data_IF_553574630427
#
_entry.id   IF_553574630427
#
_cell.length_a   1.000
_cell.length_b   1.000
_cell.length_c   1.000
_cell.angle_alpha   90.00
_cell.angle_beta   90.00
_cell.angle_gamma   90.00
#
_symmetry.space_group_name_H-M   'P 1'
#
loop_
_entity.id
_entity.type
_entity.pdbx_description
1 polymer ?
#
# COMPACT_ATOMS: atom_id res chain seq x y z
N UNK A 1 -5.60 -27.58 12.49
CA UNK A 1 -3.68 -26.88 12.87
C UNK A 1 -3.77 -25.57 13.40
N UNK A 2 -3.49 -25.44 14.19
CA UNK A 2 -2.81 -23.75 14.72
C UNK A 2 -2.57 -22.81 13.88
N UNK A 3 -3.52 -21.67 13.92
CA UNK A 3 -3.36 -20.83 13.07
C UNK A 3 -2.27 -20.06 13.34
N UNK A 4 -1.75 -19.55 11.75
CA UNK A 4 -0.42 -19.30 11.85
C UNK A 4 -0.59 -17.69 10.86
N UNK A 5 0.37 -16.54 10.99
CA UNK A 5 0.67 -15.78 10.22
C UNK A 5 0.77 -16.49 8.43
N UNK A 6 0.27 -15.82 7.48
CA UNK A 6 0.67 -16.24 6.23
C UNK A 6 1.90 -16.04 6.35
N UNK A 7 2.63 -16.97 5.40
CA UNK A 7 4.25 -16.74 4.58
C UNK A 7 4.30 -15.28 3.79
N UNK A 8 5.66 -14.80 4.48
CA UNK A 8 5.53 -13.32 3.91
C UNK A 8 5.52 -12.59 4.46
N UNK A 9 4.38 -12.63 5.93
CA UNK A 9 3.96 -11.71 6.77
C UNK A 9 4.59 -11.63 8.10
N UNK A 10 4.83 -10.97 8.55
CA UNK A 10 5.39 -10.37 9.98
C UNK A 10 4.65 -9.82 11.16
N UNK A 11 4.46 -10.36 12.52
CA UNK A 11 3.89 -9.45 13.37
C UNK A 11 5.30 -8.35 13.75
N UNK A 12 4.94 -7.33 13.98
CA UNK A 12 5.63 -6.22 14.89
C UNK A 12 5.58 -6.64 16.04
N UNK A 13 6.44 -6.62 16.83
CA UNK A 13 6.11 -7.09 18.06
C UNK A 13 6.82 -5.79 19.69
N UNK A 14 6.10 -5.60 20.41
CA UNK A 14 6.54 -4.57 21.41
C UNK A 14 8.14 -4.09 21.64
N UNK A 15 9.04 -5.16 21.71
CA UNK A 15 10.18 -4.86 21.45
C UNK A 15 10.93 -4.57 20.05
N UNK A 16 9.94 -4.60 19.13
CA UNK A 16 10.68 -4.10 17.80
C UNK A 16 9.60 -2.60 17.42
N UNK A 17 8.35 -2.27 17.68
CA UNK A 17 7.36 -1.43 17.17
C UNK A 17 8.10 0.14 17.25
N UNK A 18 8.98 -0.01 19.04
CA UNK A 18 9.74 1.34 19.25
C UNK A 18 10.92 1.93 18.58
N UNK A 19 11.12 1.06 17.35
CA UNK A 19 12.31 1.42 16.37
C UNK A 19 11.95 2.00 15.20
N UNK A 20 10.77 1.09 14.74
CA UNK A 20 9.91 1.65 13.60
C UNK A 20 9.60 2.76 14.02
N UNK A 21 8.51 3.28 15.18
CA UNK A 21 8.10 4.68 15.85
C UNK A 21 8.80 5.88 15.49
N UNK A 22 10.64 5.28 15.88
CA UNK A 22 11.61 6.53 16.12
C UNK A 22 11.48 6.55 14.09
N UNK A 23 12.02 5.53 13.48
CA UNK A 23 12.08 6.21 12.21
C UNK A 23 11.50 6.83 11.27
N UNK A 24 9.70 6.45 11.79
CA UNK A 24 8.48 7.07 11.02
C UNK A 24 8.83 8.37 11.32
N UNK A 25 8.77 8.68 12.66
CA UNK A 25 8.98 10.11 13.31
C UNK A 25 9.83 10.73 13.07
N UNK A 26 10.83 10.34 12.70
CA UNK A 26 12.26 11.01 12.00
C UNK A 26 11.91 11.54 10.60
N UNK A 27 11.31 10.55 9.93
CA UNK A 27 10.76 10.45 8.62
C UNK A 27 10.07 11.71 7.83
N UNK A 28 8.81 11.50 9.05
CA UNK A 28 7.64 12.96 9.07
C UNK A 28 7.71 14.18 9.77
N UNK A 29 9.08 14.26 10.37
CA UNK A 29 9.61 15.07 11.47
C UNK A 29 10.32 15.85 10.11
N UNK A 30 10.96 15.34 9.12
CA UNK A 30 12.14 15.85 7.95
C UNK A 30 10.75 16.48 7.17
N UNK A 31 9.92 16.16 6.61
CA UNK A 31 8.65 16.00 5.84
C UNK A 31 7.98 17.04 5.89
N UNK A 32 8.37 17.43 7.03
CA UNK A 32 7.25 18.61 7.68
C UNK A 32 8.34 19.78 7.54
N UNK A 33 9.46 19.77 7.94
CA UNK A 33 10.07 20.99 7.78
C UNK A 33 10.27 21.56 6.16
N UNK A 34 9.74 20.59 5.22
CA UNK A 34 10.29 21.20 3.99
C UNK A 34 8.72 20.99 3.67
N UNK A 35 7.64 21.42 4.43
CA UNK A 35 6.49 22.19 4.22
C UNK A 35 5.68 20.84 3.74
N UNK A 36 5.82 19.82 3.50
CA UNK A 36 4.92 18.20 2.87
C UNK A 36 4.30 18.23 4.07
N UNK A 37 2.95 17.78 3.50
CA UNK A 37 1.94 17.30 4.37
C UNK A 37 1.71 15.77 4.11
N UNK A 38 0.93 15.11 5.34
CA UNK A 38 0.64 13.81 5.10
C UNK A 38 -0.40 13.43 4.40
N UNK A 39 -0.79 12.14 3.79
CA UNK A 39 -1.68 11.75 3.05
C UNK A 39 -1.89 10.21 3.44
N UNK A 40 -3.53 10.22 3.76
CA UNK A 40 -3.61 8.57 3.63
C UNK A 40 -4.35 8.22 2.55
N UNK A 41 -4.09 7.21 2.00
CA UNK A 41 -4.94 6.83 0.58
C UNK A 41 -5.69 5.25 1.43
N UNK A 42 -6.62 4.68 0.63
CA UNK A 42 -6.78 3.36 0.64
C UNK A 42 -5.82 2.23 0.22
N UNK A 43 -5.90 1.25 1.38
CA UNK A 43 -5.38 -0.35 0.86
C UNK A 43 -5.44 -1.11 -0.49
N UNK A 44 -6.50 -1.27 -0.73
CA UNK A 44 -7.12 -1.40 -2.01
C UNK A 44 -7.66 0.04 -2.72
N UNK A 45 -7.62 -0.59 -4.05
CA UNK A 45 -8.33 0.30 -5.23
C UNK A 45 -9.20 -0.49 -6.66
N UNK A 46 -9.71 -0.14 -7.34
CA UNK A 46 -9.86 -0.46 -8.77
C UNK A 46 -8.83 -1.15 -9.27
N UNK A 47 -8.80 -2.37 -9.73
CA UNK A 47 -7.55 -2.66 -10.47
C UNK A 47 -6.86 -2.40 -11.59
N UNK A 48 -7.81 -1.79 -12.38
CA UNK A 48 -7.72 -0.60 -13.41
C UNK A 48 -6.57 0.25 -13.11
N UNK A 49 -7.08 1.20 -12.17
CA UNK A 49 -5.82 1.90 -11.79
C UNK A 49 -4.41 1.42 -11.86
N UNK A 50 -3.50 0.24 -11.10
CA UNK A 50 -2.95 -0.08 -11.22
C UNK A 50 -2.41 -0.42 -12.65
N UNK A 51 -3.10 -1.25 -13.03
CA UNK A 51 -3.06 -1.58 -14.70
C UNK A 51 -2.54 -0.35 -15.82
N UNK A 52 -3.39 0.50 -15.49
CA UNK A 52 -2.98 1.69 -16.81
C UNK A 52 -1.41 2.54 -15.80
N UNK A 53 -1.66 2.52 -14.47
CA UNK A 53 -0.86 3.64 -13.91
C UNK A 53 0.98 3.06 -13.45
N UNK A 54 1.03 1.25 -13.50
CA UNK A 54 2.02 1.61 -13.32
C UNK A 54 2.84 0.46 -14.37
N UNK A 55 1.63 0.20 -15.73
CA UNK A 55 1.94 -0.40 -17.13
C UNK A 55 1.44 -1.90 -17.01
N UNK A 56 1.24 -2.68 -17.96
CA UNK A 56 0.25 -3.68 -18.07
C UNK A 56 1.57 -4.47 -18.39
N UNK A 57 2.71 -4.18 -19.06
CA UNK A 57 4.27 -5.35 -19.05
C UNK A 57 4.60 -5.15 -17.80
N UNK A 58 4.71 -4.56 -16.78
CA UNK A 58 5.52 -4.80 -15.69
C UNK A 58 5.21 -6.24 -14.85
N UNK A 59 6.29 -6.77 -14.04
CA UNK A 59 6.69 -7.88 -13.34
C UNK A 59 5.27 -7.31 -12.27
N UNK A 60 4.63 -6.71 -11.70
CA UNK A 60 3.96 -6.22 -10.78
C UNK A 60 2.64 -6.50 -11.33
N UNK A 61 2.07 -5.90 -12.20
CA UNK A 61 0.87 -6.10 -13.13
C UNK A 61 0.76 -7.45 -13.36
N UNK A 62 1.42 -8.30 -13.72
CA UNK A 62 1.77 -9.88 -14.44
C UNK A 62 1.56 -10.78 -13.42
N UNK A 63 2.45 -10.28 -12.61
CA UNK A 63 2.24 -11.56 -11.48
C UNK A 63 2.50 -11.52 -9.82
N UNK A 64 2.69 -9.88 -9.35
CA UNK A 64 2.57 -9.64 -7.93
C UNK A 64 1.69 -9.18 -7.25
N UNK A 65 0.46 -8.52 -8.55
CA UNK A 65 -0.91 -7.87 -7.74
C UNK A 65 -1.57 -9.24 -6.84
N UNK A 66 -2.18 -8.78 -5.63
CA UNK A 66 -3.55 -9.54 -4.91
C UNK A 66 -4.87 -9.12 -5.34
N UNK A 67 -5.27 -9.53 -6.81
CA UNK A 67 -6.49 -9.20 -6.99
C UNK A 67 -7.43 -10.24 -6.64
N UNK A 68 -8.35 -9.64 -6.12
CA UNK A 68 -9.68 -10.63 -6.04
C UNK A 68 -10.94 -9.58 -6.20
N UNK A 69 -12.23 -10.65 -6.25
CA UNK A 69 -13.67 -9.56 -6.60
C UNK A 69 -14.11 -9.13 -5.54
N UNK A 70 -14.52 -8.14 -5.68
CA UNK A 70 -15.58 -7.68 -4.23
C UNK A 70 -16.82 -8.56 -4.31
N UNK A 71 -17.49 -7.93 -2.98
CA UNK A 71 -19.47 -8.45 -3.22
C UNK A 71 -19.69 -8.46 -4.45
N UNK A 72 -19.84 -7.31 -5.39
CA UNK A 72 -20.76 -6.61 -6.32
C UNK A 72 -19.70 -7.64 -7.54
N UNK A 73 -18.70 -8.12 -7.62
CA UNK A 73 -18.07 -8.70 -8.65
C UNK A 73 -17.06 -7.50 -9.20
N UNK A 74 -16.51 -6.41 -8.61
CA UNK A 74 -15.95 -6.00 -8.97
C UNK A 74 -14.32 -6.08 -8.84
N UNK A 75 -13.57 -6.01 -9.52
CA UNK A 75 -12.10 -6.36 -9.52
C UNK A 75 -11.46 -5.33 -8.92
N UNK A 76 -11.05 -5.57 -7.61
CA UNK A 76 -9.99 -5.01 -6.92
C UNK A 76 -8.94 -5.30 -6.41
N UNK A 77 -7.81 -4.73 -5.99
CA UNK A 77 -6.15 -4.94 -6.05
C UNK A 77 -5.81 -4.53 -4.55
N UNK A 78 -5.31 -5.42 -4.00
CA UNK A 78 -4.27 -4.43 -2.95
C UNK A 78 -3.64 -3.69 -2.96
N UNK A 79 -3.47 -2.65 -2.67
CA UNK A 79 -2.42 -1.44 -3.46
C UNK A 79 -0.77 -2.49 -3.33
N UNK A 80 0.22 -2.78 -4.71
CA UNK A 80 1.43 -2.81 -4.44
C UNK A 80 1.89 -1.86 -4.25
N UNK A 81 1.65 -0.35 -4.57
CA UNK A 81 2.37 0.88 -4.46
C UNK A 81 1.55 2.08 -4.00
N UNK A 82 1.93 2.91 -3.76
CA UNK A 82 1.06 4.44 -3.14
C UNK A 82 0.85 5.32 -4.45
N UNK A 83 2.17 5.87 -5.53
CA UNK A 83 1.69 7.03 -6.81
C UNK A 83 0.83 6.80 -7.26
N UNK A 84 -0.08 5.58 -7.88
CA UNK A 84 -1.23 5.52 -8.69
C UNK A 84 -2.32 6.46 -7.39
N UNK A 85 -2.45 5.58 -6.45
CA UNK A 85 -3.38 5.89 -5.59
C UNK A 85 -3.53 7.46 -4.90
N UNK A 86 -2.22 7.91 -5.18
CA UNK A 86 -2.05 9.41 -4.66
C UNK A 86 -2.74 10.58 -5.47
N UNK A 87 -2.15 9.93 -6.74
CA UNK A 87 -2.26 10.80 -7.73
C UNK A 87 -3.86 10.49 -8.53
N UNK A 88 -4.90 9.80 -8.08
CA UNK A 88 -6.33 9.63 -8.18
C UNK A 88 -7.01 10.06 -6.87
N UNK A 89 -6.44 10.34 -5.66
CA UNK A 89 -6.70 11.02 -5.01
C UNK A 89 -6.82 12.65 -5.07
N UNK A 90 -5.95 12.54 -6.14
CA UNK A 90 -6.01 14.67 -6.24
C UNK A 90 -7.05 15.01 -7.96
N UNK A 91 -7.11 13.45 -8.49
CA UNK A 91 -8.43 13.73 -9.89
C UNK A 91 -9.85 13.79 -9.53
N UNK A 92 -10.01 12.70 -8.27
CA UNK A 92 -11.51 12.43 -7.82
C UNK A 92 -11.74 13.89 -7.48
#
# INVERSE_FOLDING_TARGET
MPIQAPKGTRDILPEEVNQWNYVEQVFSDVCRKFGYSEIRIPVFEHTELFQRGVGDTTDIVQKEMYTFPDKAGRSITLRPEGTAGVVRSFIE
#
